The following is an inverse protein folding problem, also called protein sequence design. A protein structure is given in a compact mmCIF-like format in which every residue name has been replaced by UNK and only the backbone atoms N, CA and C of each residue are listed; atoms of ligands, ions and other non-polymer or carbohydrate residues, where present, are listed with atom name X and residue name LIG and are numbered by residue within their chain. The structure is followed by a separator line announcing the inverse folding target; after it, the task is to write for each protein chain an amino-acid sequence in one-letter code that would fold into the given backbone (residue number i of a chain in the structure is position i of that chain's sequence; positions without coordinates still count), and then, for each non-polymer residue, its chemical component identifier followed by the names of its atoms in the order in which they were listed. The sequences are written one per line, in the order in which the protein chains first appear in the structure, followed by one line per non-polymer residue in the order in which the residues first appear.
data_IF_124683634613
#
_entry.id   IF_124683634613
#
_cell.length_a   1.000
_cell.length_b   1.000
_cell.length_c   1.000
_cell.angle_alpha   90.00
_cell.angle_beta   90.00
_cell.angle_gamma   90.00
#
_symmetry.space_group_name_H-M   'P 1'
#
loop_
_entity.id
_entity.type
_entity.pdbx_description
1 polymer ?
#
# COMPACT_ATOMS: atom_id res chain seq x y z
N UNK A 1 -31.62 -0.26 -7.06
CA UNK A 1 -30.46 -1.08 -7.32
C UNK A 1 -29.19 -0.84 -7.02
N UNK A 2 -29.10 0.11 -6.87
CA UNK A 2 -27.60 0.25 -6.84
C UNK A 2 -26.94 0.52 -5.25
N UNK A 3 -27.89 0.94 -4.56
CA UNK A 3 -27.74 1.16 -3.06
C UNK A 3 -27.87 -0.11 -2.79
N UNK A 4 -28.34 -0.90 -2.83
CA UNK A 4 -28.96 -2.01 -2.47
C UNK A 4 -27.33 -3.34 -2.47
N UNK A 5 -26.87 -2.67 -3.75
CA UNK A 5 -25.20 -3.74 -4.14
C UNK A 5 -24.39 -3.13 -3.10
N UNK A 6 -23.99 -2.01 -2.57
CA UNK A 6 -23.03 -1.20 -1.90
C UNK A 6 -23.84 -1.45 -0.69
N UNK A 7 -24.53 -1.72 0.08
CA UNK A 7 -24.96 -2.60 1.30
C UNK A 7 -24.36 -3.91 1.34
N UNK A 8 -25.15 -4.88 0.45
CA UNK A 8 -24.38 -6.16 0.09
C UNK A 8 -23.01 -6.45 0.32
N UNK A 9 -22.37 -5.71 -0.29
CA UNK A 9 -21.04 -5.65 -0.45
C UNK A 9 -20.10 -5.35 0.32
N UNK A 10 -20.65 -4.36 1.28
CA UNK A 10 -19.54 -3.73 2.37
C UNK A 10 -19.63 -5.04 3.57
N UNK A 11 -21.00 -6.02 3.43
CA UNK A 11 -21.30 -6.63 4.06
C UNK A 11 -20.29 -8.15 4.03
N UNK A 12 -20.89 -8.49 2.59
CA UNK A 12 -19.63 -9.81 2.23
C UNK A 12 -18.15 -9.94 2.31
N UNK A 13 -17.43 -8.51 2.67
CA UNK A 13 -16.48 -8.62 3.01
C UNK A 13 -16.27 -8.13 4.52
N UNK A 14 -16.99 -8.30 4.88
CA UNK A 14 -16.72 -8.66 6.60
C UNK A 14 -16.92 -6.98 6.93
N UNK A 15 -16.75 -6.08 6.25
CA UNK A 15 -16.60 -4.88 7.20
C UNK A 15 -17.09 -4.39 8.18
N UNK A 16 -18.89 -5.07 7.90
CA UNK A 16 -19.75 -5.04 9.22
C UNK A 16 -20.48 -6.19 9.33
N UNK A 17 -20.81 -6.33 10.62
CA UNK A 17 -21.98 -7.57 11.39
C UNK A 17 -23.01 -7.56 10.43
N UNK A 18 -23.52 -8.54 10.18
CA UNK A 18 -24.61 -8.47 9.73
C UNK A 18 -26.07 -8.45 10.68
N UNK A 19 -25.86 -8.29 11.71
CA UNK A 19 -26.79 -8.04 12.94
C UNK A 19 -26.63 -6.38 13.22
N UNK A 20 -25.17 -5.83 13.11
CA UNK A 20 -25.30 -4.58 13.47
C UNK A 20 -25.75 -3.54 12.15
N UNK A 21 -26.01 -4.28 11.33
CA UNK A 21 -26.92 -3.34 10.13
C UNK A 21 -27.83 -2.36 10.05
N UNK A 22 -27.73 -0.74 10.19
CA UNK A 22 -28.50 0.05 10.45
C UNK A 22 -29.42 0.01 9.78
N UNK A 23 -30.46 -0.25 10.29
CA UNK A 23 -31.57 -0.10 9.14
C UNK A 23 -31.55 1.48 8.75
N UNK A 24 -31.64 1.58 7.20
CA UNK A 24 -31.44 3.29 6.16
C UNK A 24 -31.36 4.43 7.37
N UNK A 25 -30.04 4.47 6.98
CA UNK A 25 -29.71 5.57 7.98
C UNK A 25 -29.07 6.83 6.73
N UNK A 26 -30.09 7.90 6.99
CA UNK A 26 -30.26 8.94 6.07
C UNK A 26 -29.20 9.36 5.68
N UNK A 27 -27.77 9.43 6.28
CA UNK A 27 -26.43 9.76 6.17
C UNK A 27 -25.85 9.33 5.46
N UNK A 28 -26.56 8.18 4.67
CA UNK A 28 -25.87 7.02 3.07
C UNK A 28 -26.59 8.28 2.39
N UNK A 29 -27.85 8.51 2.66
CA UNK A 29 -28.22 9.45 1.33
C UNK A 29 -27.53 10.75 0.84
N UNK A 30 -27.12 11.47 2.12
CA UNK A 30 -26.39 12.82 2.32
C UNK A 30 -24.99 12.66 1.74
N UNK A 31 -24.22 11.45 2.11
CA UNK A 31 -23.28 11.14 1.65
C UNK A 31 -23.19 10.81 0.20
N UNK A 32 -23.80 10.07 -0.61
CA UNK A 32 -24.15 9.45 -1.90
C UNK A 32 -24.47 10.79 -2.90
N UNK A 33 -25.39 11.79 -2.73
CA UNK A 33 -25.53 13.16 -3.18
C UNK A 33 -24.12 14.05 -2.86
N UNK A 34 -23.51 14.07 -1.98
CA UNK A 34 -22.58 15.28 -1.85
C UNK A 34 -21.24 14.56 -2.24
N UNK A 35 -21.16 13.30 -2.58
CA UNK A 35 -20.11 12.78 -3.16
C UNK A 35 -19.74 12.73 -4.64
N UNK A 36 -20.87 12.35 -4.90
CA UNK A 36 -21.41 12.21 -6.32
C UNK A 36 -20.95 13.27 -7.00
N UNK A 37 -21.65 14.59 -6.99
CA UNK A 37 -21.12 16.10 -7.37
C UNK A 37 -19.78 16.17 -7.32
N UNK A 38 -19.00 15.58 -6.61
CA UNK A 38 -17.30 15.26 -7.01
C UNK A 38 -16.82 14.72 -8.18
N UNK A 39 -17.13 15.06 -8.72
CA UNK A 39 -16.63 14.37 -10.57
C UNK A 39 -15.11 13.72 -10.29
N UNK A 40 -14.69 13.03 -10.77
CA UNK A 40 -13.40 12.53 -10.97
C UNK A 40 -13.10 12.57 -12.06
N UNK A 41 -11.90 13.46 -12.21
CA UNK A 41 -10.88 13.13 -13.41
C UNK A 41 -10.85 11.70 -13.83
N UNK A 42 -10.79 11.45 -15.32
CA UNK A 42 -11.28 10.15 -16.28
C UNK A 42 -10.21 9.57 -15.78
N UNK A 43 -8.82 10.38 -15.44
CA UNK A 43 -7.05 10.04 -14.87
C UNK A 43 -7.21 9.04 -13.80
N UNK A 44 -7.95 9.93 -12.72
CA UNK A 44 -8.49 8.94 -11.77
C UNK A 44 -9.01 7.69 -11.17
N UNK A 45 -10.16 7.63 -12.09
CA UNK A 45 -10.81 6.72 -12.39
C UNK A 45 -10.11 5.75 -13.18
N UNK A 46 -9.84 5.91 -13.93
CA UNK A 46 -8.66 5.18 -14.62
C UNK A 46 -7.74 3.94 -13.92
N UNK A 47 -6.78 5.30 -13.07
CA UNK A 47 -5.64 4.28 -12.27
C UNK A 47 -6.24 3.75 -11.27
N UNK A 48 -7.70 4.48 -10.93
CA UNK A 48 -8.14 3.48 -9.90
C UNK A 48 -8.73 1.90 -10.55
N UNK A 49 -9.57 2.08 -11.50
CA UNK A 49 -9.53 0.84 -11.72
C UNK A 49 -8.37 -0.42 -11.91
N UNK A 50 -6.95 0.41 -12.27
CA UNK A 50 -6.23 -0.37 -12.77
C UNK A 50 -5.30 -0.98 -11.56
N UNK A 51 -5.69 -0.13 -10.51
CA UNK A 51 -4.49 -0.07 -9.52
C UNK A 51 -5.00 -0.59 -8.36
N UNK A 52 -6.15 0.28 -8.02
CA UNK A 52 -6.73 -0.27 -6.40
C UNK A 52 -7.99 -0.78 -6.34
N UNK A 53 -8.56 -0.49 -7.66
CA UNK A 53 -10.32 -1.47 -7.60
C UNK A 53 -10.09 -2.98 -7.29
N UNK A 54 -10.94 -3.46 -6.27
CA UNK A 54 -11.45 -4.82 -5.85
C UNK A 54 -11.87 -5.48 -7.12
N UNK A 55 -11.07 -6.85 -7.77
CA UNK A 55 -11.30 -7.67 -8.67
C UNK A 55 -12.42 -8.78 -8.12
N UNK A 56 -13.49 -8.97 -8.85
CA UNK A 56 -13.49 -10.62 -8.85
C UNK A 56 -13.85 -10.81 -9.98
N UNK A 57 -13.39 -12.40 -10.48
CA UNK A 57 -12.85 -13.09 -11.63
C UNK A 57 -13.06 -12.05 -12.62
N UNK A 58 -11.96 -10.94 -12.48
CA UNK A 58 -11.53 -9.64 -13.38
C UNK A 58 -12.47 -8.89 -13.51
N UNK A 59 -13.85 -9.05 -13.14
CA UNK A 59 -14.63 -7.91 -13.18
C UNK A 59 -14.30 -6.78 -12.26
N UNK A 60 -14.33 -5.40 -12.27
CA UNK A 60 -14.22 -3.88 -11.08
C UNK A 60 -15.85 -4.62 -9.94
N UNK A 61 -16.06 -4.47 -8.83
CA UNK A 61 -16.86 -4.70 -8.19
C UNK A 61 -17.37 -3.37 -7.15
N UNK A 62 -15.94 -2.44 -7.37
CA UNK A 62 -15.97 -1.78 -6.58
C UNK A 62 -15.64 -0.04 -6.88
N UNK A 63 -16.18 1.00 -7.36
CA UNK A 63 -16.72 2.61 -7.84
C UNK A 63 -15.09 2.86 -6.49
N UNK A 64 -14.52 4.37 -7.36
CA UNK A 64 -13.76 4.83 -6.34
C UNK A 64 -14.33 5.54 -5.24
N UNK A 65 -15.63 5.59 -5.05
CA UNK A 65 -16.72 5.96 -3.80
C UNK A 65 -16.45 5.03 -3.23
N UNK A 66 -16.90 3.96 -3.18
CA UNK A 66 -17.23 2.54 -2.36
C UNK A 66 -15.99 2.30 -2.10
N UNK A 67 -14.81 2.09 -2.65
CA UNK A 67 -13.72 1.99 -1.88
C UNK A 67 -12.79 2.76 -1.47
N UNK A 68 -13.35 4.16 -0.94
CA UNK A 68 -13.22 5.49 -0.77
C UNK A 68 -13.31 5.26 1.05
N UNK A 69 -14.77 4.92 0.92
CA UNK A 69 -15.91 4.36 2.04
C UNK A 69 -15.28 3.28 3.16
N UNK A 70 -14.98 2.06 1.77
CA UNK A 70 -14.44 0.64 2.66
C UNK A 70 -13.11 1.04 3.59
N UNK A 71 -12.44 1.45 2.76
CA UNK A 71 -11.07 2.24 3.61
C UNK A 71 -11.63 3.25 5.21
N UNK A 72 -12.06 4.40 4.72
CA UNK A 72 -13.00 4.63 5.98
C UNK A 72 -13.32 3.80 7.01
N UNK A 73 -14.25 2.93 6.77
CA UNK A 73 -14.47 2.10 7.35
C UNK A 73 -13.66 1.18 8.45
N UNK A 74 -12.39 0.59 7.49
CA UNK A 74 -11.36 -0.34 8.07
C UNK A 74 -10.29 0.29 8.64
N UNK A 75 -10.47 1.63 8.32
CA UNK A 75 -9.42 3.04 9.49
C UNK A 75 -10.28 2.98 10.41
N UNK A 76 -11.65 3.31 10.70
CA UNK A 76 -11.99 4.22 12.12
C UNK A 76 -13.09 3.04 12.75
N UNK A 77 -13.86 2.36 12.16
CA UNK A 77 -14.67 1.23 12.42
C UNK A 77 -15.85 1.93 13.03
N UNK A 78 -15.68 3.52 12.49
CA UNK A 78 -17.52 4.39 13.11
C UNK A 78 -17.13 5.41 11.76
N UNK A 79 -18.84 5.61 11.59
CA UNK A 79 -19.46 5.64 10.19
C UNK A 79 -19.04 6.81 10.03
N UNK A 80 -18.99 8.38 11.27
CA UNK A 80 -19.21 9.44 10.69
C UNK A 80 -17.48 9.68 10.28
N UNK A 81 -16.87 9.37 11.43
CA UNK A 81 -15.02 9.39 10.84
C UNK A 81 -14.97 8.93 9.65
N UNK A 82 -15.70 7.02 9.56
CA UNK A 82 -15.45 7.07 8.04
C UNK A 82 -15.75 7.66 7.17
N UNK A 83 -16.48 8.17 7.16
CA UNK A 83 -17.36 9.40 5.95
C UNK A 83 -16.65 10.70 5.24
N UNK A 84 -16.26 11.05 6.93
CA UNK A 84 -15.05 12.42 6.80
C UNK A 84 -13.84 11.70 5.91
N UNK A 85 -13.28 10.86 6.36
CA UNK A 85 -12.37 10.38 5.93
C UNK A 85 -12.08 9.64 3.71
N UNK A 86 -13.42 9.46 3.68
CA UNK A 86 -13.81 9.25 2.27
C UNK A 86 -14.14 9.99 1.60
N UNK A 87 -14.86 11.17 2.44
CA UNK A 87 -15.02 12.44 1.95
C UNK A 87 -13.58 13.22 1.80
N UNK A 88 -13.01 13.09 2.64
CA UNK A 88 -11.41 13.77 1.95
C UNK A 88 -10.69 13.29 0.95
N UNK A 89 -10.74 11.76 1.05
CA UNK A 89 -10.00 11.66 -0.30
C UNK A 89 -10.45 11.23 -1.56
N UNK A 90 -11.72 11.28 -1.37
CA UNK A 90 -12.36 11.79 -2.83
C UNK A 90 -12.25 13.56 -2.83
N UNK A 91 -12.73 14.54 -2.22
CA UNK A 91 -11.84 15.29 -2.49
C UNK A 91 -10.98 15.79 -3.13
N UNK A 92 -10.03 14.84 -2.87
CA UNK A 92 -8.07 15.12 -2.72
C UNK A 92 -7.16 15.68 -1.79
N UNK A 93 -8.23 15.93 -0.93
CA UNK A 93 -8.12 16.45 0.38
C UNK A 93 -6.60 15.56 1.07
N UNK A 94 -6.65 14.48 0.78
CA UNK A 94 -5.81 13.70 1.67
C UNK A 94 -5.70 12.66 0.44
N UNK A 95 -4.38 12.00 0.37
CA UNK A 95 -3.54 11.27 -0.69
C UNK A 95 -3.11 10.31 0.46
N UNK A 96 -3.67 8.80 -0.17
CA UNK A 96 -3.26 7.98 0.56
C UNK A 96 -2.26 6.86 0.00
N UNK A 97 -1.43 6.19 0.54
CA UNK A 97 -0.19 5.26 0.03
C UNK A 97 -0.70 4.26 -0.88
N UNK A 98 -0.40 3.61 -1.80
CA UNK A 98 -0.74 2.55 -2.67
C UNK A 98 -0.95 1.52 -1.48
N UNK A 99 -0.36 0.96 -0.58
CA UNK A 99 -0.73 -0.43 0.78
C UNK A 99 -2.05 -0.07 1.14
N UNK A 100 -2.25 1.51 1.48
CA UNK A 100 -3.59 1.43 2.08
C UNK A 100 -4.49 1.62 1.37
N UNK A 101 -4.44 2.30 0.12
CA UNK A 101 -5.23 1.95 -1.06
C UNK A 101 -5.56 0.70 -1.41
N UNK A 102 -4.63 -0.37 -1.72
CA UNK A 102 -4.84 -1.54 -2.07
C UNK A 102 -5.20 -2.56 -0.30
N UNK A 103 -4.73 -2.18 0.02
CA UNK A 103 -4.95 -3.53 1.47
C UNK A 103 -5.82 -3.26 2.75
N UNK A 104 -6.38 -2.40 3.00
CA UNK A 104 -6.37 -2.14 3.74
C UNK A 104 -7.81 -2.64 4.47
N UNK A 105 -8.42 -2.54 3.11
CA UNK A 105 -10.26 -3.05 3.24
C UNK A 105 -9.92 -4.67 2.62
N UNK A 106 -9.05 -5.03 2.55
CA UNK A 106 -9.31 -6.45 2.52
C UNK A 106 -8.79 -7.50 2.99
N UNK A 107 -8.06 -6.70 4.02
CA UNK A 107 -7.29 -8.13 4.99
C UNK A 107 -5.74 -7.58 4.93
N UNK A 108 -5.23 -7.31 3.38
CA UNK A 108 -3.57 -7.58 3.06
C UNK A 108 -3.17 -6.46 3.90
N UNK A 109 -3.05 -5.56 4.77
CA UNK A 109 -2.66 -4.59 5.22
C UNK A 109 -1.20 -4.55 5.92
N UNK A 110 0.06 -4.23 4.97
CA UNK A 110 1.38 -3.94 5.91
C UNK A 110 1.32 -2.67 5.88
N UNK A 111 0.63 -0.89 5.50
CA UNK A 111 0.77 0.22 5.82
C UNK A 111 2.19 1.30 5.13
N UNK A 112 2.83 0.46 5.04
CA UNK A 112 4.47 0.74 4.78
C UNK A 112 4.72 0.64 3.24
N UNK A 113 4.80 1.80 2.35
CA UNK A 113 4.81 1.91 0.56
C UNK A 113 6.35 1.59 0.69
N UNK A 114 6.92 2.89 1.52
CA UNK A 114 8.35 2.68 1.14
C UNK A 114 9.22 2.97 2.01
N UNK A 115 10.30 2.19 2.30
CA UNK A 115 11.47 2.62 3.58
C UNK A 115 12.81 3.02 3.36
N UNK A 116 13.45 3.83 3.87
CA UNK A 116 14.80 3.67 3.86
C UNK A 116 15.41 2.95 4.74
N UNK A 117 16.80 2.10 4.22
CA UNK A 117 17.93 1.32 4.96
C UNK A 117 19.09 1.54 5.03
N UNK A 118 20.04 1.79 5.97
CA UNK A 118 21.25 2.06 6.25
C UNK A 118 22.12 1.15 6.64
N UNK A 119 22.91 0.27 5.83
CA UNK A 119 23.99 -0.49 6.21
C UNK A 119 25.05 -0.20 6.42
N UNK A 120 26.15 -0.43 7.43
CA UNK A 120 27.02 -0.41 7.88
C UNK A 120 28.43 -1.45 6.92
N UNK A 121 29.62 -1.24 7.45
CA UNK A 121 30.87 -1.67 6.98
C UNK A 121 31.06 -3.03 7.31
N UNK A 122 30.21 -3.77 8.27
CA UNK A 122 30.43 -5.45 8.29
C UNK A 122 29.92 -5.89 7.69
N UNK A 123 30.16 -7.64 7.48
CA UNK A 123 29.46 -8.45 6.91
C UNK A 123 27.97 -8.60 7.44
N UNK A 124 27.86 -8.76 8.62
CA UNK A 124 26.48 -8.54 9.17
C UNK A 124 25.68 -7.62 8.58
N UNK A 125 25.96 -6.38 8.88
CA UNK A 125 25.29 -5.03 8.62
C UNK A 125 25.02 -5.16 7.17
N UNK A 126 25.71 -5.69 6.51
CA UNK A 126 25.44 -5.61 4.86
C UNK A 126 24.45 -6.90 4.75
N UNK A 127 24.67 -7.56 5.19
CA UNK A 127 23.61 -8.98 5.08
C UNK A 127 22.13 -8.49 5.71
N UNK A 128 21.96 -7.83 6.68
CA UNK A 128 20.69 -7.61 7.17
C UNK A 128 20.57 -6.76 6.72
N UNK A 129 20.95 -5.79 6.02
CA UNK A 129 20.16 -4.71 4.95
C UNK A 129 19.62 -5.39 3.68
N UNK A 130 20.35 -6.28 3.43
CA UNK A 130 20.16 -6.86 2.27
C UNK A 130 18.47 -7.89 2.47
N UNK A 131 18.85 -8.18 3.51
CA UNK A 131 17.71 -9.46 3.95
C UNK A 131 16.48 -8.74 3.98
N UNK A 132 16.32 -7.32 5.23
CA UNK A 132 15.63 -5.98 5.13
C UNK A 132 15.09 -5.85 3.84
N UNK A 133 15.72 -5.28 2.97
CA UNK A 133 15.34 -4.88 1.49
C UNK A 133 14.76 -5.92 0.88
N UNK A 134 15.28 -7.20 0.81
CA UNK A 134 14.50 -8.21 0.19
C UNK A 134 13.33 -8.59 0.64
N UNK A 135 12.79 -8.77 2.14
CA UNK A 135 11.52 -8.78 2.43
C UNK A 135 10.76 -7.82 2.65
N UNK A 136 10.83 -6.41 2.32
CA UNK A 136 9.81 -5.54 2.36
C UNK A 136 9.50 -4.95 0.77
N UNK A 137 10.63 -5.23 -0.39
CA UNK A 137 10.25 -6.11 -1.43
C UNK A 137 9.53 -6.68 -1.87
N UNK A 138 9.14 -7.83 -1.38
CA UNK A 138 7.91 -8.82 -1.13
C UNK A 138 7.15 -8.75 -0.82
N UNK A 139 6.82 -7.96 -0.08
CA UNK A 139 5.78 -6.83 0.81
C UNK A 139 5.17 -5.27 -0.25
N UNK A 140 5.88 -5.63 -1.28
CA UNK A 140 5.25 -4.32 -2.33
C UNK A 140 5.95 -2.90 -2.07
N UNK A 141 6.68 -3.04 -0.79
CA UNK A 141 7.46 -1.52 -0.78
C UNK A 141 8.89 -1.34 -1.38
N UNK A 142 8.40 -0.27 -1.87
CA UNK A 142 10.03 0.53 -2.38
C UNK A 142 10.92 0.99 -1.56
N UNK A 143 12.16 0.58 -2.10
CA UNK A 143 13.18 0.27 -1.68
C UNK A 143 14.39 1.64 -1.26
N UNK A 144 14.77 2.40 -0.57
CA UNK A 144 15.53 3.67 -0.79
C UNK A 144 16.66 2.81 0.07
N UNK A 145 18.23 2.00 -0.48
CA UNK A 145 19.86 1.54 0.35
C UNK A 145 20.76 2.71 0.78
N UNK A 146 21.28 3.15 1.43
CA UNK A 146 22.59 3.13 1.69
C UNK A 146 23.49 2.57 2.16
N UNK A 147 24.71 2.15 1.55
CA UNK A 147 25.40 1.64 2.50
C UNK A 147 26.76 2.81 3.11
N UNK A 148 26.89 2.78 4.28
CA UNK A 148 28.06 3.40 4.65
C UNK A 148 29.39 2.80 4.82
N UNK A 149 30.44 1.77 3.70
CA UNK A 149 31.25 1.09 3.83
C UNK A 149 32.91 2.36 3.83
N UNK A 150 33.70 1.49 4.20
CA UNK A 150 34.75 2.19 3.60
C UNK A 150 35.54 2.47 1.82
N UNK A 151 36.31 3.28 1.80
CA UNK A 151 36.48 3.45 0.16
C UNK A 151 36.68 2.27 -0.62
N UNK A 152 36.96 2.27 -2.12
CA UNK A 152 37.12 1.12 -2.67
C UNK A 152 38.78 1.26 -2.56
N UNK A 153 39.72 0.67 -2.65
CA UNK A 153 40.76 0.59 -2.43
C UNK A 153 41.29 0.60 -0.94
N UNK A 154 40.59 0.91 -0.10
CA UNK A 154 40.45 1.17 1.55
C UNK A 154 41.64 -0.55 2.35
N UNK A 155 42.57 0.09 3.07
CA UNK A 155 43.08 -1.78 3.43
C UNK A 155 42.00 -2.81 4.19
N UNK A 156 42.06 -3.74 4.31
CA UNK A 156 40.99 -4.90 4.58
C UNK A 156 41.73 -6.12 5.34
N UNK A 157 41.45 -6.59 6.20
CA UNK A 157 42.15 -7.45 6.40
C UNK A 157 44.05 -7.43 7.24
N UNK A 158 43.83 -6.47 7.78
CA UNK A 158 45.50 -5.92 8.48
C UNK A 158 46.22 -5.44 6.91
N UNK A 159 45.44 -5.13 5.47
CA UNK A 159 46.03 -4.76 4.61
C UNK A 159 46.95 -5.60 3.45
N UNK A 160 45.87 -6.82 4.05
CA UNK A 160 46.15 -8.08 3.31
C UNK A 160 45.52 -8.16 1.78
N UNK A 161 44.79 -7.53 1.69
CA UNK A 161 43.10 -7.46 0.79
C UNK A 161 42.81 -5.71 0.49
N UNK A 162 42.15 -5.56 -0.57
CA UNK A 162 41.73 -4.13 -0.55
C UNK A 162 40.28 -4.55 -1.04
N UNK A 163 39.39 -3.82 -0.34
CA UNK A 163 38.44 -3.17 -0.42
C UNK A 163 38.04 -2.74 -1.84
N UNK A 164 37.24 -4.01 -2.48
CA UNK A 164 36.21 -3.45 -3.90
C UNK A 164 34.98 -1.79 -3.53
N UNK A 165 35.07 -1.48 -2.19
CA UNK A 165 33.92 -0.62 -3.03
C UNK A 165 32.71 -1.07 -2.71
N UNK A 166 31.60 0.11 -3.04
CA UNK A 166 29.70 -0.13 -2.62
C UNK A 166 29.25 -1.12 -4.13
N UNK A 167 29.74 -1.13 -5.22
CA UNK A 167 29.35 -1.31 -6.25
C UNK A 167 29.17 -2.98 -5.99
N UNK A 168 29.71 -3.78 -5.85
CA UNK A 168 29.48 -5.69 -5.63
C UNK A 168 28.19 -5.35 -4.84
N UNK A 169 27.93 -4.73 -3.66
CA UNK A 169 27.27 -4.74 -2.80
C UNK A 169 25.48 -4.20 -3.63
N UNK A 170 25.54 -2.81 -4.28
CA UNK A 170 24.62 -2.81 -4.55
C UNK A 170 24.38 -3.95 -6.06
N UNK A 171 25.29 -4.33 -6.52
CA UNK A 171 24.68 -5.42 -7.67
C UNK A 171 24.17 -6.90 -6.80
N UNK A 172 24.45 -7.19 -6.00
CA UNK A 172 24.06 -8.27 -4.89
C UNK A 172 22.52 -8.11 -4.59
N UNK A 173 22.63 -6.57 -3.94
CA UNK A 173 21.20 -6.35 -3.58
C UNK A 173 19.82 -6.45 -4.77
N UNK A 174 20.22 -5.56 -5.50
CA UNK A 174 19.71 -5.57 -7.54
C UNK A 174 19.26 -6.77 -7.18
N UNK A 175 20.00 -7.96 -7.86
CA UNK A 175 19.48 -9.50 -8.16
C UNK A 175 18.78 -9.94 -7.05
N UNK A 176 19.38 -9.95 -5.53
CA UNK A 176 18.29 -10.60 -4.47
C UNK A 176 16.52 -9.96 -4.66
N UNK A 177 16.84 -8.48 -4.86
CA UNK A 177 15.53 -7.50 -4.41
C UNK A 177 14.26 -8.32 -6.07
N UNK A 178 15.38 -8.50 -7.31
CA UNK A 178 14.40 -8.72 -8.60
C UNK A 178 14.01 -10.24 -8.50
N UNK A 179 15.00 -11.14 -7.83
CA UNK A 179 14.53 -12.15 -7.62
C UNK A 179 13.06 -12.65 -6.69
N UNK A 180 12.82 -11.85 -6.09
CA UNK A 180 11.38 -11.97 -5.09
C UNK A 180 10.22 -11.32 -5.88
N UNK A 181 10.49 -9.94 -6.76
CA UNK A 181 9.42 -9.25 -7.15
C UNK A 181 8.91 -10.25 -8.38
N UNK A 182 9.79 -11.52 -8.74
CA UNK A 182 9.42 -12.03 -9.90
C UNK A 182 8.70 -13.54 -9.61
N UNK A 183 8.63 -13.90 -8.31
CA UNK A 183 7.92 -14.98 -7.32
C UNK A 183 6.61 -14.42 -6.78
N UNK A 184 6.45 -13.22 -6.47
CA UNK A 184 5.53 -12.69 -5.88
C UNK A 184 4.16 -11.69 -6.86
N UNK A 185 3.90 -12.50 -7.98
CA UNK A 185 3.45 -11.67 -8.64
C UNK A 185 2.97 -13.04 -9.72
#
# INVERSE_FOLDING_TARGET
KIKCLILIHIVDFGYWDKDTMPTYNPIWEDWYEEVFDNRLEFWQIKQWNEKYAIKEQNSIIETPHIGAMGIGLAIHGDTENAFNLAKAIIRGKINLPTPVLNGCRNGDFDGISCCVITGGDSVESIEVAKHISTRMTAKKAGIGIEYRTRSKGAPVKGGRVKHLGKTPIYAAVDKAVKMFTQVTR
#
